data_IF_722881618294
#
_entry.id   IF_722881618294
#
_cell.length_a   1.000
_cell.length_b   1.000
_cell.length_c   1.000
_cell.angle_alpha   90.00
_cell.angle_beta   90.00
_cell.angle_gamma   90.00
#
_symmetry.space_group_name_H-M   'P 1'
#
loop_
_entity.id
_entity.type
_entity.pdbx_description
1 polymer ?
#
# COMPACT_ATOMS: atom_id res chain seq x y z
N UNK A 1 0.21 -5.45 12.01
CA UNK A 1 0.23 -4.41 10.59
C UNK A 1 -1.35 -3.97 9.96
N UNK A 2 -1.73 -5.43 9.39
CA UNK A 2 -2.97 -5.31 8.94
C UNK A 2 -4.09 -4.75 9.16
N UNK A 3 -3.97 -5.23 10.56
CA UNK A 3 -5.57 -4.42 11.67
C UNK A 3 -5.25 -3.30 11.81
N UNK A 4 -4.27 -2.54 11.89
CA UNK A 4 -4.25 -1.06 12.13
C UNK A 4 -4.12 -0.42 10.74
N UNK A 5 -3.63 -0.72 9.92
CA UNK A 5 -3.39 -0.13 8.33
C UNK A 5 -5.45 -0.46 7.97
N UNK A 6 -6.29 -1.23 8.13
CA UNK A 6 -7.51 -0.88 8.07
C UNK A 6 -8.20 -0.21 9.06
N UNK A 7 -8.08 -0.36 9.75
CA UNK A 7 -8.70 0.44 11.00
C UNK A 7 -8.25 2.28 11.13
N UNK A 8 -6.94 2.11 10.90
CA UNK A 8 -7.23 3.38 10.72
C UNK A 8 -7.03 3.86 9.65
N UNK A 9 -7.09 3.98 8.31
CA UNK A 9 -7.78 3.97 7.21
C UNK A 9 -8.91 4.20 7.50
N UNK A 10 -10.00 3.71 7.72
CA UNK A 10 -11.03 3.37 8.02
C UNK A 10 -11.77 5.16 8.93
N UNK A 11 -11.12 5.02 9.80
CA UNK A 11 -11.01 6.20 10.81
C UNK A 11 -10.69 7.49 10.16
N UNK A 12 -9.68 7.79 9.37
CA UNK A 12 -9.20 9.19 8.88
C UNK A 12 -10.50 9.71 7.50
N UNK A 13 -10.37 8.25 6.43
CA UNK A 13 -11.66 8.42 5.68
C UNK A 13 -12.97 9.12 5.91
N UNK A 14 -13.58 8.28 6.78
CA UNK A 14 -14.99 8.56 7.53
C UNK A 14 -14.96 9.90 8.47
N UNK A 15 -14.08 10.01 9.41
CA UNK A 15 -14.18 10.90 10.29
C UNK A 15 -13.19 12.22 9.72
N UNK A 16 -12.37 12.12 8.95
CA UNK A 16 -11.53 13.35 8.57
C UNK A 16 -12.04 13.76 6.76
N UNK A 17 -11.81 12.65 6.28
CA UNK A 17 -12.40 13.11 4.89
C UNK A 17 -14.31 13.04 4.35
N UNK A 18 -14.66 12.72 5.53
CA UNK A 18 -16.36 12.49 5.32
C UNK A 18 -16.43 10.97 4.15
N UNK A 19 -15.54 10.29 3.93
CA UNK A 19 -15.97 9.25 2.72
C UNK A 19 -16.03 7.70 3.87
N UNK A 20 -17.69 7.88 3.88
CA UNK A 20 -17.83 6.47 4.39
C UNK A 20 -17.80 5.20 3.52
N UNK A 21 -17.29 4.17 4.07
CA UNK A 21 -17.65 3.01 3.42
C UNK A 21 -18.64 1.98 3.94
N UNK A 22 -19.84 1.26 3.19
CA UNK A 22 -20.82 0.52 3.66
C UNK A 22 -19.92 -1.15 3.79
N UNK A 23 -18.89 -1.21 3.70
CA UNK A 23 -17.76 -2.70 3.66
C UNK A 23 -17.72 -2.54 5.31
N UNK A 24 -17.88 -3.79 5.73
CA UNK A 24 -16.71 -4.26 6.96
C UNK A 24 -15.36 -3.61 7.05
N UNK A 25 -14.81 -3.08 7.97
CA UNK A 25 -13.26 -2.34 7.92
C UNK A 25 -12.27 -3.97 8.25
N UNK A 26 -12.74 -5.03 9.02
CA UNK A 26 -12.12 -6.23 9.18
C UNK A 26 -12.90 -7.55 8.78
N UNK A 27 -11.99 -8.32 8.43
CA UNK A 27 -12.59 -9.68 8.18
C UNK A 27 -13.67 -10.20 9.42
N UNK A 28 -14.52 -11.55 8.70
CA UNK A 28 -14.79 -12.21 9.77
C UNK A 28 -14.11 -13.06 10.39
N UNK A 29 -13.22 -13.51 9.47
CA UNK A 29 -11.54 -14.31 10.00
C UNK A 29 -10.48 -13.42 9.28
N UNK A 30 -9.47 -13.97 10.71
CA UNK A 30 -8.36 -13.03 10.31
C UNK A 30 -7.50 -14.32 9.95
N UNK A 31 -7.67 -14.21 8.71
CA UNK A 31 -6.70 -14.94 7.55
C UNK A 31 -5.89 -13.97 6.67
N UNK A 32 -4.90 -13.76 6.31
CA UNK A 32 -4.25 -13.17 5.37
C UNK A 32 -5.19 -12.84 3.89
N UNK A 33 -5.74 -13.92 3.55
CA UNK A 33 -6.84 -13.71 2.16
C UNK A 33 -7.81 -12.96 2.48
N UNK A 34 -8.42 -12.93 3.78
CA UNK A 34 -9.53 -12.68 4.25
C UNK A 34 -9.71 -11.16 4.40
N UNK A 35 -8.39 -10.72 5.01
CA UNK A 35 -7.58 -9.22 4.86
C UNK A 35 -7.43 -8.60 3.74
N UNK A 36 -6.75 -8.89 2.52
CA UNK A 36 -6.67 -8.67 1.38
C UNK A 36 -8.24 -8.38 0.05
N UNK A 37 -8.74 -9.29 0.67
CA UNK A 37 -10.19 -9.31 -0.12
C UNK A 37 -10.87 -7.96 0.60
N UNK A 38 -11.43 -8.02 2.01
CA UNK A 38 -11.78 -7.02 2.83
C UNK A 38 -11.12 -5.62 2.50
N UNK A 39 -9.72 -5.54 2.61
CA UNK A 39 -9.00 -4.39 2.66
C UNK A 39 -9.39 -3.38 0.60
N UNK A 40 -9.29 -4.73 -0.35
CA UNK A 40 -9.35 -4.21 -1.69
C UNK A 40 -10.70 -3.53 -2.00
N UNK A 41 -11.80 -4.61 -1.08
CA UNK A 41 -13.16 -3.95 -1.53
C UNK A 41 -13.10 -2.37 -0.70
N UNK A 42 -12.83 -2.03 0.46
CA UNK A 42 -13.02 -1.11 1.12
C UNK A 42 -12.17 0.11 0.34
N UNK A 43 -11.08 -0.31 -0.07
CA UNK A 43 -9.99 0.71 -1.28
C UNK A 43 -10.69 1.06 -2.26
N UNK A 44 -11.26 0.38 -3.13
CA UNK A 44 -12.36 0.48 -4.15
C UNK A 44 -13.50 1.30 -4.34
N UNK A 45 -14.28 0.98 -3.29
CA UNK A 45 -15.11 1.88 -2.77
C UNK A 45 -15.04 3.42 -2.60
N UNK A 46 -13.79 3.69 -1.43
CA UNK A 46 -13.13 4.93 -1.10
C UNK A 46 -12.34 5.51 -2.35
N UNK A 47 -11.78 4.51 -3.46
CA UNK A 47 -11.21 5.69 -4.86
C UNK A 47 -12.57 5.73 -5.87
N UNK A 48 -13.66 5.28 -5.65
CA UNK A 48 -14.96 5.58 -6.76
C UNK A 48 -15.06 7.16 -5.99
N UNK A 49 -15.36 6.87 -4.83
CA UNK A 49 -15.66 7.97 -3.89
C UNK A 49 -15.00 9.47 -3.94
N UNK A 50 -13.43 9.19 -4.02
CA UNK A 50 -12.46 10.27 -4.39
C UNK A 50 -12.50 10.52 -5.83
N UNK A 51 -12.77 9.83 -6.69
CA UNK A 51 -13.05 10.41 -8.02
C UNK A 51 -13.95 11.28 -8.30
N UNK A 52 -15.26 10.84 -7.37
CA UNK A 52 -16.24 11.87 -7.56
C UNK A 52 -16.43 13.08 -6.91
N UNK A 53 -15.12 13.47 -5.97
CA UNK A 53 -15.27 14.75 -5.78
C UNK A 53 -14.25 15.92 -7.15
N UNK A 54 -14.72 17.30 -6.29
CA UNK A 54 -14.37 18.01 -7.04
C UNK A 54 -13.05 18.73 -6.63
N UNK A 55 -12.17 19.34 -7.57
CA UNK A 55 -10.72 20.02 -6.96
C UNK A 55 -11.26 20.74 -5.69
N UNK A 56 -12.25 21.61 -5.52
CA UNK A 56 -12.80 22.53 -4.30
C UNK A 56 -13.11 21.79 -2.88
N UNK A 57 -13.79 20.44 -3.26
CA UNK A 57 -13.71 19.29 -2.08
C UNK A 57 -12.71 19.01 -1.84
N UNK A 58 -11.47 19.07 -2.17
CA UNK A 58 -10.30 18.64 -1.87
C UNK A 58 -9.43 20.14 -0.87
N UNK A 59 -9.93 21.19 -1.73
CA UNK A 59 -9.64 22.82 -1.13
C UNK A 59 -9.89 22.76 -0.16
N UNK A 60 -11.32 22.09 0.16
CA UNK A 60 -12.61 22.48 1.85
C UNK A 60 -11.28 21.93 2.83
N UNK A 61 -11.35 22.92 3.79
CA UNK A 61 -11.04 22.62 5.70
C UNK A 61 -11.21 21.59 5.94
N UNK A 62 -10.77 20.33 6.44
CA UNK A 62 -11.42 19.55 7.76
C UNK A 62 -10.52 19.57 8.87
N UNK A 63 -10.73 18.95 10.36
CA UNK A 63 -9.86 18.74 11.20
C UNK A 63 -9.16 17.61 11.25
N UNK A 64 -7.52 17.99 11.25
CA UNK A 64 -6.94 16.71 11.72
C UNK A 64 -6.53 16.96 12.93
N UNK A 65 -6.85 15.72 13.92
CA UNK A 65 -6.64 16.31 15.23
C UNK A 65 -6.61 17.77 16.16
N UNK A 66 -5.56 17.85 16.33
CA UNK A 66 -5.61 19.18 16.81
C UNK A 66 -5.32 20.68 15.71
N UNK A 67 -5.40 20.50 14.72
CA UNK A 67 -5.20 21.08 13.51
C UNK A 67 -5.95 21.26 12.04
N UNK A 68 -6.67 22.43 11.78
CA UNK A 68 -7.54 22.55 10.51
C UNK A 68 -6.53 22.33 9.32
N UNK A 69 -6.81 21.49 8.48
CA UNK A 69 -5.96 21.80 7.06
C UNK A 69 -7.10 20.75 6.03
N UNK A 70 -6.29 21.16 5.14
CA UNK A 70 -6.99 21.25 3.93
C UNK A 70 -7.60 19.59 3.28
N UNK A 71 -8.27 19.20 3.03
CA UNK A 71 -8.26 17.79 3.08
C UNK A 71 -7.32 17.11 1.80
N UNK A 72 -6.85 17.68 1.32
CA UNK A 72 -5.61 17.34 -0.20
C UNK A 72 -4.50 16.81 0.76
N UNK A 73 -4.13 17.66 1.99
CA UNK A 73 -3.16 17.79 2.63
C UNK A 73 -3.47 16.17 3.50
N UNK A 74 -4.53 16.43 4.06
CA UNK A 74 -5.24 15.23 4.89
C UNK A 74 -4.62 13.51 4.22
N UNK A 75 -5.22 13.43 3.09
CA UNK A 75 -5.55 12.55 1.92
C UNK A 75 -4.06 11.97 1.83
N UNK A 76 -3.11 13.09 1.35
CA UNK A 76 -1.57 13.24 1.27
C UNK A 76 -1.05 12.40 2.76
N UNK A 77 -1.17 12.88 3.72
CA UNK A 77 -0.98 12.26 4.92
C UNK A 77 -1.19 11.26 5.25
N UNK A 78 -2.72 10.53 4.92
CA UNK A 78 -2.98 8.95 4.97
C UNK A 78 -2.40 8.49 3.91
N UNK A 79 -1.84 8.73 2.85
CA UNK A 79 -1.00 7.89 1.60
C UNK A 79 0.58 7.99 2.30
N UNK A 80 1.13 8.87 3.01
CA UNK A 80 2.25 8.82 3.90
C UNK A 80 2.24 7.59 5.07
N UNK A 81 1.27 7.90 5.55
CA UNK A 81 1.00 6.65 6.94
C UNK A 81 0.88 5.28 6.16
N UNK A 82 0.17 4.95 4.96
CA UNK A 82 -0.04 4.11 4.30
C UNK A 82 1.99 3.43 4.38
N UNK A 83 2.29 3.95 3.53
CA UNK A 83 3.72 4.17 3.03
C UNK A 83 4.41 3.73 4.17
N UNK A 84 4.17 4.54 5.27
CA UNK A 84 5.22 4.04 6.19
C UNK A 84 4.82 2.88 6.98
N UNK A 85 3.71 2.28 7.25
CA UNK A 85 3.70 0.99 7.75
C UNK A 85 4.05 -0.08 6.93
N UNK A 86 3.76 0.27 5.45
CA UNK A 86 4.37 -0.91 4.29
C UNK A 86 5.86 -1.34 4.67
N UNK A 87 6.59 0.48 4.81
CA UNK A 87 7.89 -0.11 5.42
C UNK A 87 8.32 -1.12 6.32
N UNK A 88 7.29 -0.86 7.34
CA UNK A 88 7.96 -1.68 8.72
C UNK A 88 7.40 -3.02 8.52
N UNK A 89 6.18 -3.21 7.94
CA UNK A 89 6.29 -4.71 7.19
C UNK A 89 7.12 -5.38 6.43
N UNK A 90 7.81 -4.34 5.33
CA UNK A 90 8.68 -5.16 4.46
C UNK A 90 9.91 -5.18 5.14
N UNK A 91 9.76 -4.64 6.03
CA UNK A 91 11.62 -4.69 7.42
C UNK A 91 10.94 -5.94 7.60
N UNK A 92 10.18 -6.42 8.34
CA UNK A 92 9.65 -8.02 8.97
C UNK A 92 9.51 -8.82 8.44
N UNK A 93 9.05 -8.47 6.73
CA UNK A 93 9.52 -10.18 5.66
C UNK A 93 10.97 -10.30 4.95
N UNK A 94 11.24 -9.33 4.95
CA UNK A 94 12.99 -9.56 4.89
C UNK A 94 13.72 -10.23 6.71
N UNK A 95 13.37 -10.05 7.74
CA UNK A 95 13.87 -10.61 8.58
C UNK A 95 13.08 -12.07 8.58
N UNK A 96 12.30 -12.48 8.40
CA UNK A 96 11.53 -13.68 7.96
C UNK A 96 12.11 -14.00 6.79
N UNK A 97 12.92 -13.87 5.65
CA UNK A 97 13.50 -14.23 4.94
C UNK A 97 12.54 -14.79 3.43
N UNK A 98 11.62 -13.40 3.62
CA UNK A 98 10.77 -13.50 2.62
C UNK A 98 10.94 -12.47 1.26
N UNK A 99 11.06 -13.14 -0.22
CA UNK A 99 11.27 -12.18 -1.04
C UNK A 99 10.22 -10.88 -0.95
N UNK A 100 10.43 -10.04 -1.47
CA UNK A 100 10.19 -8.79 -1.66
C UNK A 100 9.98 -8.16 -3.39
N UNK A 101 8.87 -8.42 -3.75
CA UNK A 101 8.29 -7.87 -4.96
C UNK A 101 8.37 -5.95 -4.78
N UNK A 102 8.30 -5.38 -6.36
CA UNK A 102 8.42 -4.09 -5.81
C UNK A 102 7.27 -3.44 -5.42
N UNK A 103 7.84 -2.24 -4.61
CA UNK A 103 7.22 -1.24 -3.95
C UNK A 103 6.50 0.10 -4.14
N UNK A 104 7.58 0.65 -4.76
CA UNK A 104 7.63 2.07 -5.62
C UNK A 104 8.80 1.91 -6.60
N UNK A 105 9.45 1.09 -6.83
CA UNK A 105 10.51 0.88 -7.56
C UNK A 105 10.84 -0.48 -7.55
N UNK A 106 12.39 -0.75 -8.09
CA UNK A 106 12.92 -2.22 -7.52
C UNK A 106 13.25 -2.49 -6.20
N UNK A 107 13.19 -3.71 -6.24
CA UNK A 107 13.86 -4.56 -4.76
C UNK A 107 14.89 -4.89 -5.00
N UNK A 108 15.16 -5.16 -3.60
CA UNK A 108 16.35 -5.45 -3.50
C UNK A 108 16.48 -7.20 -3.83
N UNK A 109 15.13 -7.47 -4.41
CA UNK A 109 15.42 -9.25 -5.04
C UNK A 109 15.00 -8.43 -6.23
N UNK A 110 13.91 -7.69 -7.12
CA UNK A 110 14.10 -7.40 -8.64
C UNK A 110 15.12 -6.73 -9.21
N UNK A 111 16.52 -7.41 -8.92
CA UNK A 111 17.78 -6.77 -9.33
C UNK A 111 18.42 -5.96 -8.70
N UNK A 112 18.44 -5.28 -7.81
CA UNK A 112 18.82 -4.42 -6.68
C UNK A 112 18.32 -2.78 -6.96
N UNK A 113 19.62 -1.91 -7.40
CA UNK A 113 18.94 -0.77 -7.38
C UNK A 113 18.84 0.06 -8.79
N UNK A 114 17.73 1.00 -8.90
CA UNK A 114 17.79 1.24 -10.12
C UNK A 114 18.66 1.78 -10.95
N UNK A 115 20.09 2.38 -10.56
CA UNK A 115 20.61 2.62 -11.52
C UNK A 115 21.70 1.24 -12.49
N UNK A 116 21.18 0.39 -11.86
CA UNK A 116 22.04 -1.15 -12.05
C UNK A 116 20.68 -1.56 -13.27
N UNK A 117 19.73 -0.71 -13.81
CA UNK A 117 18.80 -1.67 -14.90
C UNK A 117 17.96 -2.42 -13.98
N UNK A 118 18.14 -2.21 -12.93
CA UNK A 118 17.02 -3.26 -12.42
C UNK A 118 15.62 -3.69 -12.39
N UNK A 119 14.57 -4.38 -12.28
CA UNK A 119 13.52 -4.76 -12.51
C UNK A 119 12.59 -4.54 -11.53
N UNK A 120 11.35 -3.19 -12.07
CA UNK A 120 10.34 -2.90 -11.42
C UNK A 120 9.14 -4.44 -11.86
N UNK A 121 9.18 -5.05 -10.79
CA UNK A 121 8.10 -6.55 -10.61
C UNK A 121 7.09 -6.57 -9.59
N UNK A 122 5.82 -5.70 -10.32
CA UNK A 122 4.70 -6.24 -9.36
C UNK A 122 4.14 -7.61 -9.22
N UNK A 123 4.14 -8.29 -8.05
CA UNK A 123 3.42 -9.81 -7.79
C UNK A 123 2.42 -9.91 -8.58
N UNK A 124 1.21 -8.33 -8.56
CA UNK A 124 0.07 -8.92 -9.32
C UNK A 124 -0.35 -7.30 -10.19
N UNK A 125 -0.80 -7.58 -11.33
CA UNK A 125 -1.30 -6.10 -12.13
C UNK A 125 -2.61 -5.81 -12.08
N UNK A 126 -3.52 -6.33 -10.98
CA UNK A 126 -4.70 -5.75 -10.77
C UNK A 126 -5.02 -6.56 -9.36
N UNK A 127 -6.09 -5.55 -8.68
CA UNK A 127 -6.99 -6.28 -7.48
C UNK A 127 -7.78 -7.62 -7.93
N UNK A 128 -7.89 -7.51 -9.31
CA UNK A 128 -8.69 -8.54 -9.99
C UNK A 128 -7.99 -10.01 -10.08
N UNK A 129 -6.88 -9.61 -10.39
CA UNK A 129 -5.24 -10.93 -10.44
C UNK A 129 -4.69 -11.24 -9.54
N UNK A 130 -4.83 -10.25 -8.31
CA UNK A 130 -4.11 -10.14 -6.60
C UNK A 130 -5.22 -11.06 -5.99
N UNK A 131 -6.49 -10.79 -6.24
CA UNK A 131 -7.74 -11.96 -5.51
C UNK A 131 -7.74 -13.09 -6.40
N UNK A 132 -7.97 -13.14 -7.10
CA UNK A 132 -7.95 -14.92 -8.15
C UNK A 132 -6.67 -15.33 -7.92
N UNK A 133 -5.52 -14.61 -8.04
CA UNK A 133 -4.31 -15.80 -7.53
C UNK A 133 -4.39 -15.97 -6.62
N UNK A 134 -4.52 -15.29 -5.43
CA UNK A 134 -4.34 -15.72 -3.53
C UNK A 134 -5.46 -16.50 -3.38
N UNK A 135 -6.35 -16.59 -3.88
CA UNK A 135 -7.67 -17.46 -3.68
C UNK A 135 -7.01 -18.89 -4.23
N UNK A 136 -6.15 -19.38 -4.61
CA UNK A 136 -5.52 -20.48 -5.09
C UNK A 136 -4.12 -20.42 -4.94
N UNK A 137 -3.78 -20.06 -3.54
CA UNK A 137 -2.15 -20.20 -2.85
C UNK A 137 -1.50 -19.05 -3.25
N UNK A 138 -1.47 -17.95 -4.13
CA UNK A 138 -0.99 -16.99 -4.68
C UNK A 138 -0.05 -17.35 -5.55
N UNK A 139 0.19 -16.28 -6.84
CA UNK A 139 1.17 -16.29 -7.89
C UNK A 139 2.71 -16.06 -7.00
N UNK A 140 3.62 -16.82 -7.86
CA UNK A 140 4.68 -16.39 -7.61
C UNK A 140 5.54 -16.58 -8.69
N UNK A 141 6.11 -14.74 -9.13
CA UNK A 141 7.03 -14.59 -10.23
C UNK A 141 8.17 -15.19 -9.59
N UNK A 142 9.03 -16.24 -10.32
CA UNK A 142 10.67 -15.78 -10.07
C UNK A 142 11.02 -14.25 -9.91
N UNK A 143 11.77 -14.08 -8.60
CA UNK A 143 12.42 -13.20 -8.55
C UNK A 143 13.76 -12.99 -8.97
N UNK A 144 14.81 -11.90 -9.81
CA UNK A 144 16.35 -12.16 -10.52
C UNK A 144 16.83 -12.30 -8.90
N UNK A 145 16.69 -12.06 -7.93
CA UNK A 145 17.19 -11.89 -6.72
C UNK A 145 18.07 -11.06 -6.73
N UNK A 146 19.53 -10.75 -5.52
CA UNK A 146 20.27 -9.63 -5.49
C UNK A 146 20.66 -9.56 -6.75
N UNK A 147 20.63 -8.41 -7.40
CA UNK A 147 22.10 -8.05 -8.72
C UNK A 147 23.19 -7.72 -7.93
N UNK A 148 24.01 -8.51 -8.80
CA UNK A 148 25.79 -8.69 -8.59
C UNK A 148 26.32 -7.52 -8.38
N UNK A 149 26.15 -6.00 -8.37
CA UNK A 149 26.51 -4.92 -8.58
C UNK A 149 26.15 -4.96 -6.38
N UNK A 150 26.87 -4.84 -5.99
CA UNK A 150 26.67 -3.88 -4.53
C UNK A 150 25.76 -2.80 -4.39
N UNK A 151 24.69 -2.98 -3.49
CA UNK A 151 23.20 -2.02 -3.37
C UNK A 151 23.90 -0.79 -3.07
N UNK A 152 24.24 0.17 -3.57
CA UNK A 152 25.03 1.29 -2.80
C UNK A 152 24.88 2.88 -4.17
N UNK A 153 24.57 3.60 -4.16
CA UNK A 153 24.42 4.72 -4.24
C UNK A 153 25.87 5.37 -4.54
N UNK A 154 27.16 5.03 -3.99
CA UNK A 154 28.16 5.91 -4.00
C UNK A 154 28.97 5.43 -5.50
N UNK A 155 29.62 6.83 -5.68
CA UNK A 155 30.16 7.32 -6.75
C UNK A 155 31.62 6.02 -7.10
N UNK A 156 31.74 5.43 -7.75
CA UNK A 156 33.07 4.77 -8.02
C UNK A 156 33.94 5.77 -7.58
N UNK A 157 34.72 5.15 -6.48
CA UNK A 157 36.07 5.64 -5.98
C UNK A 157 37.29 5.11 -7.16
#
# INVERSE_FOLDING_TARGET
PSVHQCLSEDKWMSAMLGIETKEAVLPSIENKFDFMKCYARAAQTRLEELRSKSDDWFGEITEFFEVSRSRAWVLTRRITHTSHHRGQLTAYLRILGKDLYSTYGPSADTGGLPQNNADVIYRYSSIDELISEEEKGGKRLALPGSGMKRPTERAKE
#
